data_IF_720031320419
#
_entry.id   IF_720031320419
#
_cell.length_a   1.000
_cell.length_b   1.000
_cell.length_c   1.000
_cell.angle_alpha   90.00
_cell.angle_beta   90.00
_cell.angle_gamma   90.00
#
_symmetry.space_group_name_H-M   'P 1'
#
loop_
_entity.id
_entity.type
_entity.pdbx_description
1 polymer ?
#
# COMPACT_ATOMS: atom_id res chain seq x y z
N UNK A 1 -8.31 1.97 21.31
CA UNK A 1 -7.86 0.78 21.20
C UNK A 1 -8.89 -0.06 20.68
N UNK A 2 -9.28 0.41 19.35
CA UNK A 2 -10.57 -0.19 18.08
C UNK A 2 -8.86 -0.56 17.11
N UNK A 3 -8.20 0.50 16.85
CA UNK A 3 -7.44 -0.03 15.67
C UNK A 3 -6.74 -1.73 15.60
N UNK A 4 -6.31 -2.08 16.82
CA UNK A 4 -5.77 -3.41 17.31
C UNK A 4 -6.93 -4.58 16.95
N UNK A 5 -7.70 -4.28 16.57
CA UNK A 5 -9.31 -5.35 15.87
C UNK A 5 -9.15 -5.23 14.52
N UNK A 6 -8.93 -4.22 13.83
CA UNK A 6 -9.17 -4.41 12.33
C UNK A 6 -7.84 -4.42 12.13
N UNK A 7 -6.73 -4.47 12.86
CA UNK A 7 -5.46 -5.21 12.37
C UNK A 7 -5.61 -6.79 12.80
N UNK A 8 -6.30 -7.24 13.61
CA UNK A 8 -6.76 -8.76 13.66
C UNK A 8 -7.61 -9.38 12.47
N UNK A 9 -7.33 -9.15 11.22
CA UNK A 9 -7.81 -9.90 10.28
C UNK A 9 -6.65 -11.27 10.23
N UNK A 10 -7.20 -12.40 9.72
CA UNK A 10 -6.53 -13.30 10.02
C UNK A 10 -5.25 -13.56 8.83
N UNK A 11 -5.22 -12.61 7.58
CA UNK A 11 -4.45 -12.58 6.92
C UNK A 11 -2.55 -12.07 7.25
N UNK A 12 -3.79 -10.64 8.41
CA UNK A 12 -2.25 -9.98 8.18
C UNK A 12 -1.33 -10.52 9.58
N UNK A 13 -2.23 -10.99 10.54
CA UNK A 13 -1.50 -11.76 11.51
C UNK A 13 -0.48 -12.71 10.83
N UNK A 14 -1.09 -13.63 10.11
CA UNK A 14 0.08 -14.46 9.24
C UNK A 14 1.27 -13.84 8.52
N UNK A 15 1.00 -12.15 8.15
CA UNK A 15 2.15 -11.84 6.97
C UNK A 15 2.76 -11.09 8.29
N UNK A 16 2.67 -10.54 9.53
CA UNK A 16 3.35 -10.21 11.15
C UNK A 16 3.99 -11.19 11.46
N UNK A 17 3.50 -12.48 11.50
CA UNK A 17 4.46 -13.34 12.37
C UNK A 17 5.44 -13.63 11.36
N UNK A 18 5.08 -13.93 10.09
CA UNK A 18 6.71 -14.33 9.09
C UNK A 18 7.29 -12.93 9.08
N UNK A 19 7.38 -11.93 9.16
CA UNK A 19 7.90 -10.70 9.09
C UNK A 19 8.49 -10.64 10.77
N UNK A 20 7.76 -11.18 11.58
CA UNK A 20 8.94 -11.25 12.93
C UNK A 20 9.88 -12.09 12.68
N UNK A 21 9.44 -13.57 12.16
CA UNK A 21 10.58 -14.51 12.10
C UNK A 21 11.36 -14.50 10.86
N UNK A 22 11.14 -14.04 9.90
CA UNK A 22 11.83 -14.12 8.61
C UNK A 22 12.56 -12.66 8.06
N UNK A 23 11.68 -11.62 8.87
CA UNK A 23 11.99 -10.29 8.57
C UNK A 23 11.35 -9.39 7.29
N UNK A 24 11.55 -8.47 6.57
CA UNK A 24 11.24 -8.56 5.52
C UNK A 24 11.61 -9.06 4.40
N UNK A 25 12.15 -10.03 4.19
CA UNK A 25 12.65 -11.44 2.90
C UNK A 25 11.31 -12.30 3.43
N UNK A 26 10.99 -12.44 4.48
CA UNK A 26 9.59 -13.89 5.02
C UNK A 26 8.47 -12.85 4.20
N UNK A 27 8.30 -11.66 4.53
CA UNK A 27 7.37 -10.88 3.40
C UNK A 27 7.16 -11.21 2.08
N UNK A 28 8.29 -10.89 1.83
CA UNK A 28 8.82 -10.78 0.07
C UNK A 28 8.72 -12.48 -0.20
N UNK A 29 9.02 -13.09 0.51
CA UNK A 29 8.89 -14.75 -0.15
C UNK A 29 7.82 -14.94 -0.40
N UNK A 30 6.82 -15.23 1.09
CA UNK A 30 5.30 -15.48 1.08
C UNK A 30 4.15 -14.26 0.10
N UNK A 31 4.99 -13.20 -0.03
CA UNK A 31 3.65 -12.48 -0.96
C UNK A 31 4.51 -12.33 -2.40
N UNK A 32 5.81 -12.88 -2.82
CA UNK A 32 6.25 -13.26 -4.12
C UNK A 32 6.07 -12.20 -5.39
N UNK A 33 5.08 -12.27 -6.13
CA UNK A 33 5.37 -11.16 -7.14
C UNK A 33 4.35 -10.47 -7.19
N UNK A 34 3.11 -10.83 -6.27
CA UNK A 34 2.11 -10.17 -5.79
C UNK A 34 2.44 -8.66 -5.41
N UNK A 35 3.78 -8.82 -4.33
CA UNK A 35 3.90 -7.45 -3.47
C UNK A 35 4.70 -6.64 -4.57
N UNK A 36 5.67 -7.36 -5.77
CA UNK A 36 6.14 -6.39 -7.20
C UNK A 36 4.86 -6.09 -7.09
N UNK A 37 3.77 -6.31 -7.68
CA UNK A 37 2.58 -6.26 -9.09
C UNK A 37 1.58 -5.29 -7.84
N UNK A 38 1.47 -5.52 -6.30
CA UNK A 38 0.83 -4.27 -6.00
C UNK A 38 1.51 -2.77 -5.85
N UNK A 39 2.89 -3.10 -5.59
CA UNK A 39 3.91 -2.01 -5.08
C UNK A 39 3.99 -0.99 -6.79
N UNK A 40 3.68 -1.97 -7.53
CA UNK A 40 3.76 -1.25 -9.32
C UNK A 40 2.55 -0.55 -9.20
N UNK A 41 1.62 -1.46 -9.52
CA UNK A 41 0.11 -0.86 -9.19
C UNK A 41 -0.37 0.48 -8.11
N UNK A 42 0.31 0.60 -6.88
CA UNK A 42 0.47 1.78 -6.09
C UNK A 42 1.29 2.74 -6.83
N UNK A 43 2.76 3.04 -7.01
CA UNK A 43 2.93 3.44 -7.72
C UNK A 43 2.62 4.72 -9.01
N UNK A 44 2.07 3.46 -10.22
CA UNK A 44 1.45 3.41 -11.02
C UNK A 44 0.01 4.46 -10.97
N UNK A 45 -0.91 3.83 -10.06
CA UNK A 45 -2.05 4.95 -9.69
C UNK A 45 -2.01 6.36 -8.92
N UNK A 46 -0.68 6.21 -8.06
CA UNK A 46 -0.28 7.22 -7.32
C UNK A 46 0.21 8.16 -8.71
N UNK A 47 1.03 7.94 -9.40
CA UNK A 47 1.19 9.23 -10.41
C UNK A 47 0.03 9.44 -11.55
N UNK A 48 -0.44 8.34 -12.08
CA UNK A 48 -1.70 8.57 -12.66
C UNK A 48 -2.65 9.62 -11.95
N UNK A 49 -3.29 9.55 -11.03
CA UNK A 49 -3.74 10.13 -9.95
C UNK A 49 -3.31 11.52 -9.37
N UNK A 50 -2.04 11.67 -9.15
CA UNK A 50 -1.14 12.99 -9.36
C UNK A 50 -1.25 13.97 -10.34
N UNK A 51 -0.85 13.49 -11.66
CA UNK A 51 -0.80 14.00 -12.44
C UNK A 51 -2.51 14.89 -13.11
N UNK A 52 -3.60 13.62 -12.80
CA UNK A 52 -5.07 14.02 -13.33
C UNK A 52 -5.11 14.90 -12.30
N UNK A 53 -5.30 14.53 -10.84
CA UNK A 53 -5.57 15.44 -9.78
C UNK A 53 -4.97 16.76 -9.42
N UNK A 54 -3.52 16.77 -9.83
CA UNK A 54 -3.10 18.36 -9.68
C UNK A 54 -3.28 18.80 -11.04
N UNK A 55 -3.82 19.27 -11.87
CA UNK A 55 -4.01 19.70 -12.89
C UNK A 55 -5.17 20.13 -13.00
N UNK A 56 -6.18 19.11 -12.37
CA UNK A 56 -7.96 19.23 -12.71
C UNK A 56 -8.09 20.35 -10.98
N UNK A 57 -7.04 20.38 -9.86
CA UNK A 57 -7.18 21.02 -8.96
C UNK A 57 -6.86 22.56 -8.99
N UNK A 58 -6.29 22.85 -10.38
CA UNK A 58 -5.56 23.91 -10.47
C UNK A 58 -6.18 24.85 -11.58
N UNK A 59 -7.20 23.64 -12.65
CA UNK A 59 -8.09 24.72 -13.07
C UNK A 59 -9.53 25.08 -12.73
N UNK A 60 -9.87 24.25 -11.48
CA UNK A 60 -11.08 24.56 -10.47
C UNK A 60 -10.54 25.70 -9.80
N UNK A 61 -9.17 26.19 -9.15
CA UNK A 61 -8.86 27.72 -8.82
C UNK A 61 -8.46 27.06 -7.87
N UNK A 62 -8.14 25.39 -6.90
CA UNK A 62 -7.86 25.47 -5.50
C UNK A 62 -6.68 26.23 -5.21
N UNK A 63 -5.96 26.27 -6.14
CA UNK A 63 -4.43 26.74 -6.00
C UNK A 63 -4.46 27.69 -6.73
N UNK A 64 -4.58 28.69 -6.87
CA UNK A 64 -4.64 30.57 -7.10
C UNK A 64 -4.94 30.84 -5.98
#
# INVERSE_FOLDING_TARGET
>A
MKIKKLLRVKFLQEYIAVFKEDGFKGVLRKGGWKILFYFFMFYLIRDSILYILIPYLVVKGFFF
#
